data_IF_519629368363
#
_entry.id   IF_519629368363
#
_cell.length_a   1.000
_cell.length_b   1.000
_cell.length_c   1.000
_cell.angle_alpha   90.00
_cell.angle_beta   90.00
_cell.angle_gamma   90.00
#
_symmetry.space_group_name_H-M   'P 1'
#
loop_
_entity.id
_entity.type
_entity.pdbx_description
1 polymer ?
#
# COMPACT_ATOMS: atom_id res chain seq x y z
N UNK A 1 -5.22 -14.81 9.36
CA UNK A 1 -3.83 -14.35 8.96
C UNK A 1 -3.11 -14.19 10.44
N UNK A 2 -2.03 -14.46 10.62
CA UNK A 2 -0.57 -14.46 11.66
C UNK A 2 0.22 -13.58 10.80
N UNK A 3 0.39 -12.28 11.28
CA UNK A 3 1.51 -11.01 11.08
C UNK A 3 2.09 -10.77 12.30
N UNK A 4 2.88 -10.57 11.94
CA UNK A 4 3.46 -9.92 13.42
C UNK A 4 4.33 -8.48 12.77
N UNK A 5 4.35 -7.49 13.85
CA UNK A 5 4.59 -6.31 13.70
C UNK A 5 5.97 -5.98 13.74
N UNK A 6 6.92 -5.15 13.82
CA UNK A 6 8.74 -5.11 14.13
C UNK A 6 8.73 -5.05 15.36
N UNK A 7 7.70 -4.67 16.06
CA UNK A 7 7.71 -4.90 17.79
C UNK A 7 7.38 -6.66 18.63
N UNK A 8 7.59 -7.53 17.20
CA UNK A 8 6.72 -9.10 17.93
C UNK A 8 5.80 -8.89 17.97
N UNK A 9 4.73 -7.74 18.15
CA UNK A 9 3.04 -8.04 18.61
C UNK A 9 2.35 -8.27 17.34
N UNK A 10 1.40 -9.22 17.58
CA UNK A 10 0.57 -9.72 16.38
C UNK A 10 0.12 -8.33 15.67
N UNK A 11 -0.21 -8.03 14.65
CA UNK A 11 -1.08 -7.22 13.81
C UNK A 11 -2.73 -7.23 14.62
N UNK A 12 -3.17 -5.96 14.88
CA UNK A 12 -4.49 -5.68 15.16
C UNK A 12 -5.15 -4.50 14.45
N UNK A 13 -6.36 -5.58 13.36
CA UNK A 13 -6.90 -4.26 12.71
C UNK A 13 -8.30 -4.36 13.47
N UNK A 14 -8.92 -3.39 12.91
CA UNK A 14 -9.92 -2.59 13.62
C UNK A 14 -10.79 -2.04 12.38
N UNK A 15 -12.18 -3.38 12.02
CA UNK A 15 -12.74 -3.43 11.14
C UNK A 15 -13.99 -2.36 11.40
N UNK A 16 -14.65 -1.17 11.05
CA UNK A 16 -15.65 -0.76 10.73
C UNK A 16 -16.86 -1.32 10.32
N UNK A 17 -17.94 -1.81 10.64
CA UNK A 17 -18.74 -2.31 10.19
C UNK A 17 -19.75 -1.36 9.15
N UNK A 18 -19.55 -0.48 9.28
CA UNK A 18 -20.30 0.73 8.44
C UNK A 18 -19.48 1.69 7.45
N UNK A 19 -18.20 0.79 7.84
CA UNK A 19 -17.18 1.62 6.64
C UNK A 19 -17.58 1.00 5.14
N UNK A 20 -17.01 1.84 4.38
CA UNK A 20 -17.79 1.60 2.64
C UNK A 20 -16.59 1.79 1.76
N UNK A 21 -16.51 1.04 0.39
CA UNK A 21 -16.00 1.48 -0.72
C UNK A 21 -15.73 2.94 -1.02
N UNK A 22 -15.07 3.31 -1.13
CA UNK A 22 -14.21 4.95 -1.40
C UNK A 22 -14.48 4.84 -2.91
N UNK A 23 -14.67 6.19 -3.67
CA UNK A 23 -14.18 6.66 -4.80
C UNK A 23 -12.66 6.20 -4.83
N UNK A 24 -12.20 6.60 -6.18
CA UNK A 24 -10.47 6.93 -6.61
C UNK A 24 -10.50 7.98 -5.73
N UNK A 25 -11.01 9.33 -6.13
CA UNK A 25 -11.29 10.53 -5.45
C UNK A 25 -10.78 10.61 -4.21
N UNK A 26 -12.24 10.23 -3.63
CA UNK A 26 -11.85 10.05 -2.08
C UNK A 26 -10.80 9.52 -1.44
N UNK A 27 -10.33 8.18 -2.29
CA UNK A 27 -9.58 7.58 -1.24
C UNK A 27 -8.18 8.20 -1.74
N UNK A 28 -7.80 9.27 -2.61
CA UNK A 28 -6.92 10.24 -2.88
C UNK A 28 -7.07 11.03 -2.04
N UNK A 29 -8.11 11.55 -1.72
CA UNK A 29 -8.08 12.80 -0.78
C UNK A 29 -7.68 12.13 0.57
N UNK A 30 -8.04 10.95 0.82
CA UNK A 30 -8.03 10.42 2.29
C UNK A 30 -6.47 10.15 2.56
N UNK A 31 -5.71 9.48 1.52
CA UNK A 31 -4.33 9.20 1.50
C UNK A 31 -3.66 10.78 1.62
N UNK A 32 -3.79 11.70 1.38
CA UNK A 32 -3.36 13.07 1.15
C UNK A 32 -3.36 13.47 2.51
N UNK A 33 -4.19 13.37 3.67
CA UNK A 33 -4.62 13.73 4.97
C UNK A 33 -4.37 12.93 5.52
N UNK A 34 -3.76 11.13 5.48
CA UNK A 34 -3.26 10.54 6.37
C UNK A 34 -1.92 11.03 6.38
N UNK A 35 -0.97 10.31 7.54
CA UNK A 35 0.06 11.16 8.09
C UNK A 35 1.40 9.67 8.07
N UNK A 36 0.52 8.31 7.85
CA UNK A 36 1.44 7.13 8.32
C UNK A 36 2.55 7.18 7.17
N UNK A 37 2.36 7.67 5.42
CA UNK A 37 4.05 7.49 5.06
C UNK A 37 4.51 8.73 5.47
N UNK A 38 4.11 9.41 6.36
CA UNK A 38 5.09 10.16 7.11
C UNK A 38 6.15 9.16 8.10
N UNK A 39 5.70 8.49 8.90
CA UNK A 39 6.46 7.69 9.77
C UNK A 39 7.64 7.22 9.06
N UNK A 40 8.97 7.12 9.49
CA UNK A 40 10.05 6.90 9.41
C UNK A 40 10.21 5.08 9.49
N UNK A 41 10.26 4.44 7.93
CA UNK A 41 10.42 3.06 7.95
C UNK A 41 12.20 2.59 8.81
N UNK A 42 12.24 2.29 9.49
CA UNK A 42 13.03 1.38 10.70
C UNK A 42 12.76 0.01 11.15
N UNK A 43 13.58 -1.36 10.09
CA UNK A 43 12.94 -2.78 9.93
C UNK A 43 13.31 -3.25 11.81
N UNK A 44 13.37 -2.91 12.59
CA UNK A 44 13.25 -3.13 13.71
C UNK A 44 12.25 -2.40 14.95
N UNK A 45 11.52 -1.22 14.43
CA UNK A 45 11.30 -0.42 15.26
C UNK A 45 9.54 0.18 14.27
N UNK A 46 9.50 0.31 13.21
CA UNK A 46 8.25 0.33 12.78
C UNK A 46 8.70 0.01 11.05
N UNK A 47 8.09 -1.38 10.65
CA UNK A 47 8.08 -1.74 9.23
C UNK A 47 7.02 -1.91 8.46
N UNK A 48 6.85 -2.48 7.14
CA UNK A 48 5.61 -2.48 6.43
C UNK A 48 4.29 -2.87 6.78
N UNK A 49 4.49 -3.80 7.69
CA UNK A 49 3.83 -4.26 8.82
C UNK A 49 2.99 -3.29 9.67
N UNK A 50 3.77 -2.88 10.58
CA UNK A 50 2.82 -1.58 11.09
C UNK A 50 2.62 -0.77 10.44
N UNK A 51 2.97 -0.39 9.07
CA UNK A 51 2.20 1.20 8.62
C UNK A 51 0.85 -0.35 7.19
N UNK A 52 0.93 -0.99 7.30
CA UNK A 52 -0.33 -1.47 6.62
C UNK A 52 -1.48 -2.01 7.92
N UNK A 53 -1.04 -1.96 9.26
CA UNK A 53 -1.82 -1.65 10.13
C UNK A 53 -2.32 -0.45 10.93
N UNK A 54 -1.28 0.50 10.29
CA UNK A 54 -1.97 1.94 10.63
C UNK A 54 -3.17 2.89 9.88
N UNK A 55 -2.72 2.45 8.39
CA UNK A 55 -3.36 2.57 7.48
C UNK A 55 -4.31 1.83 7.37
N UNK A 56 -4.36 1.07 7.58
CA UNK A 56 -5.65 0.14 7.73
C UNK A 56 -6.80 1.05 8.63
N UNK A 57 -6.31 1.10 10.16
CA UNK A 57 -7.00 1.13 10.98
C UNK A 57 -7.50 2.71 10.82
N UNK A 58 -6.64 3.52 10.16
CA UNK A 58 -7.04 5.14 9.87
C UNK A 58 -8.12 5.20 8.88
N UNK A 59 -7.79 4.20 7.62
CA UNK A 59 -9.02 4.31 6.54
C UNK A 59 -10.38 3.65 7.33
N UNK A 60 -10.57 2.76 8.50
CA UNK A 60 -12.00 2.15 8.83
C UNK A 60 -12.72 3.19 9.41
N UNK A 61 -11.94 4.05 10.65
CA UNK A 61 -12.07 4.91 11.36
C UNK A 61 -12.78 6.06 10.36
N UNK A 62 -11.77 6.46 9.24
CA UNK A 62 -12.59 7.57 8.51
C UNK A 62 -13.35 7.37 7.55
N UNK A 63 -14.45 5.66 7.81
CA UNK A 63 -15.48 5.15 7.27
C UNK A 63 -15.33 4.45 6.20
N UNK A 64 -13.85 4.18 5.50
CA UNK A 64 -13.33 3.88 4.49
C UNK A 64 -12.90 2.32 4.62
N UNK A 65 -13.43 1.16 3.84
CA UNK A 65 -13.10 -0.09 4.05
C UNK A 65 -11.58 0.26 3.44
N UNK A 66 -11.15 -1.17 4.24
CA UNK A 66 -9.69 -1.34 3.88
C UNK A 66 -9.39 -2.99 4.27
N UNK A 67 -8.54 -3.13 3.65
CA UNK A 67 -7.98 -4.61 3.74
C UNK A 67 -6.63 -4.41 3.69
N UNK A 68 -5.72 -5.53 4.53
CA UNK A 68 -4.49 -5.99 4.73
C UNK A 68 -4.40 -6.56 3.85
N UNK A 69 -2.88 -6.49 3.07
CA UNK A 69 -2.55 -7.47 2.15
C UNK A 69 -1.28 -8.02 2.31
N UNK A 70 -1.34 -9.35 2.37
CA UNK A 70 0.20 -9.87 2.46
C UNK A 70 0.98 -10.67 0.87
N UNK A 71 2.07 -9.64 0.93
CA UNK A 71 2.67 -9.94 -0.65
C UNK A 71 3.98 -11.27 -0.81
N UNK A 72 3.79 -11.87 -1.10
CA UNK A 72 5.40 -12.60 -1.20
C UNK A 72 6.02 -12.76 -2.74
N UNK A 73 6.87 -12.77 -2.71
CA UNK A 73 8.29 -12.70 -3.67
C UNK A 73 8.72 -13.95 -4.16
N UNK A 74 8.88 -14.37 -5.64
CA UNK A 74 9.83 -15.21 -6.03
C UNK A 74 11.62 -15.09 -5.04
N UNK A 75 11.68 -14.14 -5.75
CA UNK A 75 12.68 -13.70 -5.42
C UNK A 75 13.78 -13.08 -4.40
N UNK A 76 12.61 -12.79 -3.71
CA UNK A 76 12.95 -12.01 -2.04
C UNK A 76 12.34 -13.07 -1.00
N UNK A 77 13.02 -13.22 -0.31
CA UNK A 77 13.21 -13.94 1.32
C UNK A 77 12.27 -13.13 2.32
N UNK A 78 11.59 -11.99 2.23
CA UNK A 78 10.84 -11.38 2.87
C UNK A 78 10.03 -10.68 2.42
N UNK A 79 8.47 -11.16 2.50
CA UNK A 79 7.36 -10.47 2.17
C UNK A 79 6.94 -8.72 2.10
N UNK A 80 5.64 -8.56 1.88
CA UNK A 80 5.84 -7.40 2.26
C UNK A 80 3.95 -7.65 2.32
N UNK A 81 3.50 -5.99 3.02
CA UNK A 81 2.74 -5.79 4.04
C UNK A 81 1.92 -4.66 2.98
N UNK A 82 0.88 -4.21 2.68
CA UNK A 82 0.64 -3.14 2.00
C UNK A 82 -1.42 -3.62 2.34
N UNK A 83 -2.34 -2.51 2.07
CA UNK A 83 -3.50 -2.41 1.95
C UNK A 83 -4.12 -2.44 0.42
N UNK A 84 -5.57 -2.71 0.61
CA UNK A 84 -6.13 -3.23 -1.10
C UNK A 84 -7.23 -1.65 -0.02
N UNK A 85 -7.65 -1.56 -1.12
CA UNK A 85 -9.42 -0.60 -1.46
C UNK A 85 -10.41 -1.25 -2.92
N UNK A 86 -10.98 -1.39 -2.57
CA UNK A 86 -12.02 -1.57 -3.67
C UNK A 86 -12.74 -0.46 -3.64
N UNK A 87 -11.86 0.66 -5.16
CA UNK A 87 -13.09 1.73 -5.20
C UNK A 87 -14.18 1.47 -6.19
N UNK A 88 -15.37 2.17 -6.42
CA UNK A 88 -16.41 2.21 -6.82
C UNK A 88 -16.40 2.89 -7.97
N UNK A 89 -16.17 2.99 -8.15
CA UNK A 89 -15.33 3.85 -10.08
C UNK A 89 -13.92 3.49 -10.59
N UNK A 90 -13.14 2.62 -10.13
CA UNK A 90 -11.79 2.16 -10.66
C UNK A 90 -11.53 0.85 -10.30
N UNK A 91 -12.38 0.11 -9.31
CA UNK A 91 -11.83 -1.01 -9.22
C UNK A 91 -11.21 -1.16 -7.66
N UNK A 92 -10.26 -2.25 -7.63
CA UNK A 92 -9.62 -2.87 -6.93
C UNK A 92 -7.82 -2.00 -6.53
N UNK A 93 -7.58 -1.33 -6.18
CA UNK A 93 -6.44 -0.70 -5.68
C UNK A 93 -5.37 -1.09 -4.86
N UNK A 94 -4.35 -1.35 -4.83
CA UNK A 94 -3.44 -1.79 -4.19
C UNK A 94 -3.07 -0.23 -3.46
N UNK A 95 -2.52 0.08 -2.47
CA UNK A 95 -2.14 1.19 -1.13
C UNK A 95 -0.36 0.61 -0.84
N UNK A 96 0.69 1.01 -1.30
CA UNK A 96 2.02 0.65 -0.26
C UNK A 96 2.23 2.26 0.07
N UNK A 97 2.09 2.40 1.59
CA UNK A 97 2.42 3.76 2.08
C UNK A 97 3.66 3.41 2.91
N UNK A 98 4.40 2.56 2.62
CA UNK A 98 5.82 2.23 3.29
C UNK A 98 6.54 3.73 3.42
N UNK A 99 7.03 3.76 4.68
CA UNK A 99 7.49 5.18 4.57
C UNK A 99 8.79 5.19 4.33
N UNK A 100 9.24 7.12 4.23
CA UNK A 100 10.89 6.48 4.06
C UNK A 100 12.09 6.51 4.97
N UNK A 101 13.15 6.18 4.69
CA UNK A 101 14.62 6.24 5.83
C UNK A 101 14.12 7.24 6.50
N UNK A 102 14.52 8.49 5.55
CA UNK A 102 14.76 9.52 5.99
C UNK A 102 13.84 10.36 6.06
N UNK A 103 13.74 11.45 6.72
CA UNK A 103 12.48 12.46 7.04
C UNK A 103 11.93 13.35 5.67
N UNK A 104 10.59 13.20 4.88
CA UNK A 104 10.24 13.99 4.13
C UNK A 104 10.07 15.58 4.50
N UNK A 105 10.38 16.34 3.16
CA UNK A 105 9.99 17.55 3.16
C UNK A 105 8.12 17.73 3.34
N UNK A 106 7.60 19.05 3.37
CA UNK A 106 6.60 19.42 3.77
C UNK A 106 5.42 18.91 2.30
N UNK A 107 5.68 19.03 1.33
CA UNK A 107 5.24 19.04 0.12
C UNK A 107 5.37 17.63 -0.59
N UNK A 108 6.42 16.58 0.23
CA UNK A 108 6.10 15.09 -0.41
C UNK A 108 5.60 14.18 0.33
N UNK A 109 5.44 13.03 -0.63
CA UNK A 109 4.60 12.13 -0.08
C UNK A 109 5.27 10.89 -0.91
N UNK A 110 5.17 9.57 0.19
CA UNK A 110 5.41 8.24 0.09
C UNK A 110 4.70 7.13 -0.27
N UNK A 111 2.82 7.83 -0.09
CA UNK A 111 1.62 6.80 -0.71
C UNK A 111 2.28 6.52 -2.14
N UNK A 112 1.83 5.12 -2.39
CA UNK A 112 1.99 4.78 -4.09
C UNK A 112 0.98 4.16 -4.11
N UNK A 113 0.56 3.97 -5.31
CA UNK A 113 -0.65 3.06 -5.86
C UNK A 113 0.55 1.89 -6.09
N UNK A 114 -0.09 0.81 -5.53
CA UNK A 114 1.07 -0.73 -6.14
C UNK A 114 0.29 -1.49 -7.29
N UNK A 115 1.25 -1.78 -8.30
CA UNK A 115 0.42 -2.59 -9.35
C UNK A 115 1.40 -4.36 -9.03
N UNK A 116 0.16 -4.56 -8.63
CA UNK A 116 0.35 -6.40 -8.45
C UNK A 116 -0.26 -7.09 -9.09
N UNK A 117 0.53 -8.44 -10.08
CA UNK A 117 0.01 -9.64 -10.84
C UNK A 117 0.75 -10.88 -10.66
N UNK A 118 0.43 -11.60 -10.12
CA UNK A 118 1.29 -12.71 -10.00
C UNK A 118 2.14 -13.16 -10.84
N UNK A 119 3.04 -13.35 -11.32
CA UNK A 119 4.31 -14.16 -11.81
C UNK A 119 4.98 -12.45 -12.65
N UNK A 120 4.33 -11.28 -12.06
CA UNK A 120 4.79 -10.26 -12.30
C UNK A 120 5.73 -8.89 -11.75
N UNK A 121 6.43 -8.38 -12.47
CA UNK A 121 7.31 -7.21 -11.54
C UNK A 121 6.36 -6.56 -10.15
N UNK A 122 6.84 -6.47 -8.90
CA UNK A 122 6.12 -5.20 -8.39
C UNK A 122 6.29 -4.04 -8.72
N UNK A 123 5.37 -3.37 -9.05
CA UNK A 123 5.36 -1.69 -9.71
C UNK A 123 5.11 -1.00 -8.30
N UNK A 124 5.51 0.01 -8.46
CA UNK A 124 4.89 1.34 -7.74
C UNK A 124 4.78 2.66 -8.27
N UNK A 125 3.86 3.95 -8.34
CA UNK A 125 4.05 4.91 -8.45
C UNK A 125 3.10 5.27 -7.38
N UNK A 126 3.95 6.67 -7.26
CA UNK A 126 3.50 7.61 -6.51
C UNK A 126 1.91 7.97 -6.67
N UNK A 127 1.20 8.05 -5.59
CA UNK A 127 0.08 8.58 -6.11
C UNK A 127 -0.58 9.76 -6.84
N UNK A 128 0.39 11.21 -6.75
CA UNK A 128 0.10 11.94 -7.65
C UNK A 128 0.36 11.67 -9.45
N UNK A 129 0.99 10.52 -9.57
CA UNK A 129 1.42 10.43 -10.82
C UNK A 129 0.62 9.24 -11.78
N UNK A 130 -0.50 8.96 -11.25
CA UNK A 130 -1.41 7.91 -11.54
C UNK A 130 -2.75 7.98 -10.97
N UNK A 131 -3.89 7.71 -12.02
CA UNK A 131 -5.14 7.78 -11.84
C UNK A 131 -5.64 6.63 -12.40
N UNK A 132 -4.83 5.52 -12.29
CA UNK A 132 -5.57 4.13 -12.29
C UNK A 132 -4.59 3.32 -11.57
N UNK A 133 -5.67 1.92 -11.08
CA UNK A 133 -5.23 0.58 -10.80
C UNK A 133 -4.70 -0.21 -12.18
N UNK A 134 -4.29 0.12 -13.20
CA UNK A 134 -4.97 -0.85 -14.22
C UNK A 134 -3.23 -1.23 -14.31
N UNK A 135 -2.38 -2.54 -14.26
CA UNK A 135 -1.05 -2.80 -14.16
C UNK A 135 -0.69 -2.10 -15.33
N UNK A 136 -1.47 -2.36 -16.51
CA UNK A 136 -0.55 -2.01 -17.78
C UNK A 136 -0.29 -0.47 -17.83
N UNK A 137 -0.82 0.25 -17.11
CA UNK A 137 -0.02 1.40 -16.85
C UNK A 137 0.74 1.83 -16.49
N UNK A 138 1.52 0.62 -15.18
CA UNK A 138 2.70 0.58 -15.26
C UNK A 138 3.64 0.23 -15.89
N UNK A 139 3.41 -0.96 -16.57
CA UNK A 139 4.00 -1.71 -17.87
C UNK A 139 4.46 -0.09 -18.97
N UNK A 140 3.53 0.22 -19.44
CA UNK A 140 3.89 1.20 -20.61
C UNK A 140 4.72 2.20 -20.41
N UNK A 141 4.79 2.35 -18.63
CA UNK A 141 5.92 3.65 -18.09
C UNK A 141 7.01 3.21 -17.63
N UNK A 142 7.19 2.19 -16.74
CA UNK A 142 8.37 1.98 -15.97
C UNK A 142 9.76 1.71 -17.12
N UNK A 143 10.06 1.82 -17.85
CA UNK A 143 10.83 2.31 -19.05
C UNK A 143 11.08 3.72 -19.18
N UNK A 144 10.20 4.58 -18.73
CA UNK A 144 10.40 5.94 -19.07
C UNK A 144 11.34 7.05 -18.05
N UNK A 145 12.62 7.09 -18.54
CA UNK A 145 13.68 7.23 -18.22
C UNK A 145 13.55 9.03 -17.76
N UNK A 146 12.51 9.73 -17.50
CA UNK A 146 12.23 10.91 -17.24
C UNK A 146 11.05 10.85 -15.82
N UNK A 147 10.46 9.07 -15.68
CA UNK A 147 9.53 9.37 -14.31
C UNK A 147 10.60 8.22 -13.88
N UNK A 148 11.69 7.45 -14.22
CA UNK A 148 12.31 6.80 -13.02
C UNK A 148 12.56 7.08 -11.86
N UNK A 149 12.97 8.25 -11.34
CA UNK A 149 12.60 8.88 -10.29
C UNK A 149 11.30 7.96 -9.24
N UNK A 150 10.30 7.86 -9.89
CA UNK A 150 8.84 7.35 -9.12
C UNK A 150 8.99 5.58 -9.16
N UNK A 151 9.38 5.02 -9.82
CA UNK A 151 9.43 3.58 -10.00
C UNK A 151 10.37 3.21 -9.37
N UNK A 152 10.32 2.02 -8.82
CA UNK A 152 11.06 0.88 -8.15
C UNK A 152 10.43 -0.23 -8.18
N UNK A 153 11.27 -1.38 -8.93
CA UNK A 153 10.95 -2.75 -8.70
C UNK A 153 11.59 -3.25 -7.60
N UNK A 154 10.53 -3.77 -6.64
CA UNK A 154 11.35 -4.43 -5.33
C UNK A 154 11.55 -6.27 -5.86
N UNK A 155 10.52 -6.42 -6.19
CA UNK A 155 10.63 -8.48 -6.90
C UNK A 155 9.26 -8.84 -7.68
N UNK A 156 9.77 -10.07 -8.07
CA UNK A 156 8.50 -10.99 -8.78
C UNK A 156 7.52 -11.42 -8.17
N UNK A 157 6.48 -11.05 -8.23
CA UNK A 157 5.23 -11.52 -7.08
C UNK A 157 4.73 -12.46 -7.28
N UNK A 158 5.10 -13.69 -6.50
CA UNK A 158 4.66 -14.99 -6.32
C UNK A 158 3.03 -14.80 -5.65
N UNK A 159 2.72 -14.12 -5.05
CA UNK A 159 1.45 -14.22 -4.28
C UNK A 159 0.59 -12.61 -3.78
N UNK A 160 -0.49 -12.90 -4.02
CA UNK A 160 -1.05 -11.74 -3.07
C UNK A 160 -2.30 -12.11 -2.40
N UNK A 161 -1.76 -12.22 -0.92
CA UNK A 161 -3.23 -12.41 -0.31
C UNK A 161 -4.18 -11.44 0.25
N UNK A 162 -5.17 -10.90 0.23
CA UNK A 162 -5.90 -9.94 0.59
C UNK A 162 -7.30 -10.16 1.79
N UNK A 163 -6.83 -9.22 2.75
CA UNK A 163 -7.68 -9.53 3.87
C UNK A 163 -8.56 -8.65 4.21
N UNK A 164 -10.16 -8.57 4.05
CA UNK A 164 -10.78 -7.90 3.99
C UNK A 164 -11.72 -7.62 5.51
N UNK A 165 -11.44 -8.93 6.25
CA UNK A 165 -12.28 -9.14 7.58
C UNK A 165 -10.96 -10.17 8.46
N UNK A 166 -11.01 -9.51 9.54
CA UNK A 166 -10.12 -9.95 10.29
C UNK A 166 -11.27 -10.72 11.75
N UNK A 167 -10.99 -11.90 11.61
CA UNK A 167 -11.35 -12.77 13.08
C UNK A 167 -10.81 -13.15 13.65
#
# INVERSE_FOLDING_TARGET
MLSYKASGEPVKLTDNESARDPTWDELMIFLKEDDTDRILYRSNIFDCVDFAERLHNNAEKAGFRAAYVSVDFHDLRKGHAINAFQTTDKGLTFIDCTGPQVQLGELDSYDKVAYIEEDKEYGIVSVYYTDTPDYEFYEHRKDNQRLRGFFKSVGVVKSAHVYWEHY
#
